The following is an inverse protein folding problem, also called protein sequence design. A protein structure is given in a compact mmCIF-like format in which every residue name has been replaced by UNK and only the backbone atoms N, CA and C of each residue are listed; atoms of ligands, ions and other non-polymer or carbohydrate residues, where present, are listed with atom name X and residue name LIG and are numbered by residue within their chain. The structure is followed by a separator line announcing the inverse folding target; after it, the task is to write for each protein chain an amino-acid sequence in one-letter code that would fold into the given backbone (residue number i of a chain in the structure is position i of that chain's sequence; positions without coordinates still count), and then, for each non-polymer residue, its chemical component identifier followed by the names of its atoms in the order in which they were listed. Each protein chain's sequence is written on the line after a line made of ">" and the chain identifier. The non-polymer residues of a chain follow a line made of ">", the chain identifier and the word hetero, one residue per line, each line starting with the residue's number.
data_IF_890267689344
#
_entry.id   IF_890267689344
#
_cell.length_a   1.000
_cell.length_b   1.000
_cell.length_c   1.000
_cell.angle_alpha   90.00
_cell.angle_beta   90.00
_cell.angle_gamma   90.00
#
_symmetry.space_group_name_H-M   'P 1'
#
loop_
_entity.id
_entity.type
_entity.pdbx_description
1 polymer ?
#
# COMPACT_ATOMS: atom_id res chain seq x y z
N UNK A 1 36.17 -3.42 4.97
CA UNK A 1 34.94 -2.71 5.37
C UNK A 1 34.10 -2.86 4.69
N UNK A 2 32.88 -3.72 4.55
CA UNK A 2 32.24 -4.26 3.88
C UNK A 2 30.95 -2.81 3.63
N UNK A 3 30.69 -2.24 2.67
CA UNK A 3 29.76 -1.56 2.08
C UNK A 3 28.61 -1.89 2.03
N UNK A 4 28.40 -2.54 3.27
CA UNK A 4 26.55 -2.87 3.55
C UNK A 4 25.75 -1.72 2.56
N UNK A 5 25.48 -1.80 0.91
CA UNK A 5 24.54 -1.37 0.15
C UNK A 5 23.29 -1.49 0.47
N UNK A 6 22.77 -0.50 1.78
CA UNK A 6 21.45 -0.71 2.32
C UNK A 6 20.04 -1.03 1.23
N UNK A 7 20.26 -0.02 0.51
CA UNK A 7 19.86 0.14 -0.80
C UNK A 7 20.30 0.45 -1.94
N UNK A 8 19.97 0.68 -2.77
CA UNK A 8 20.28 1.65 -4.19
C UNK A 8 19.90 3.17 -3.91
N UNK A 9 20.92 4.13 -4.65
CA UNK A 9 19.95 5.61 -4.59
C UNK A 9 19.77 5.69 -6.07
N UNK A 10 18.53 5.93 -6.38
CA UNK A 10 18.30 5.93 -7.34
C UNK A 10 17.36 7.67 -7.79
N UNK A 11 17.91 7.99 -9.21
CA UNK A 11 16.67 9.38 -9.65
C UNK A 11 15.79 9.17 -9.81
N UNK A 12 15.09 10.52 -9.93
CA UNK A 12 13.66 11.03 -9.86
C UNK A 12 13.03 10.02 -11.03
N UNK A 13 13.25 10.09 -12.28
CA UNK A 13 12.93 8.98 -13.43
C UNK A 13 13.01 7.51 -12.61
N UNK A 14 13.48 7.06 -12.02
CA UNK A 14 12.95 5.48 -11.57
C UNK A 14 11.72 5.44 -10.96
N UNK A 15 10.77 6.65 -10.56
CA UNK A 15 9.33 6.50 -10.36
C UNK A 15 8.81 6.31 -11.36
N UNK A 16 8.71 6.81 -12.42
CA UNK A 16 8.47 6.91 -14.00
C UNK A 16 8.21 5.33 -14.21
N UNK A 17 9.61 4.97 -14.25
CA UNK A 17 10.15 3.79 -15.00
C UNK A 17 9.37 2.43 -13.83
N UNK A 18 9.01 2.47 -12.42
CA UNK A 18 8.03 1.89 -11.78
C UNK A 18 5.94 1.54 -12.22
N UNK A 19 6.15 2.77 -12.49
CA UNK A 19 4.85 3.24 -13.09
C UNK A 19 4.78 2.31 -14.60
N UNK A 20 5.35 3.03 -15.28
CA UNK A 20 5.73 2.36 -16.26
C UNK A 20 5.25 0.81 -16.40
N UNK A 21 6.49 -0.06 -16.04
CA UNK A 21 6.44 -1.00 -15.45
C UNK A 21 5.37 -2.21 -14.58
N UNK A 22 4.80 -1.65 -13.94
CA UNK A 22 3.45 -1.84 -13.29
C UNK A 22 2.03 -1.87 -14.21
N UNK A 23 2.02 -0.45 -15.19
CA UNK A 23 1.10 -0.50 -16.61
C UNK A 23 1.42 -2.00 -17.16
N UNK A 24 2.76 -1.86 -17.62
CA UNK A 24 3.10 -2.99 -18.17
C UNK A 24 2.87 -4.70 -18.22
N UNK A 25 3.23 -4.82 -16.73
CA UNK A 25 2.59 -6.70 -15.42
C UNK A 25 1.11 -6.44 -16.04
N UNK A 26 0.54 -5.10 -15.55
CA UNK A 26 -1.06 -5.25 -15.69
C UNK A 26 -1.57 -5.77 -17.40
N UNK A 27 -1.14 -5.19 -17.90
CA UNK A 27 -1.40 -5.37 -19.62
C UNK A 27 -1.45 -6.64 -20.25
N UNK A 28 -0.17 -7.30 -19.42
CA UNK A 28 0.36 -8.59 -19.91
C UNK A 28 -0.81 -9.75 -19.49
N UNK A 29 -1.02 -9.26 -17.68
CA UNK A 29 -1.53 -10.16 -17.14
C UNK A 29 -3.33 -9.56 -16.52
N UNK A 30 -4.14 -8.97 -17.19
CA UNK A 30 -5.18 -7.96 -16.93
C UNK A 30 -5.72 -8.97 -15.60
N UNK A 31 -6.66 -9.98 -16.01
CA UNK A 31 -7.33 -10.57 -15.52
C UNK A 31 -6.73 -10.86 -14.09
N UNK A 32 -5.81 -11.81 -14.41
CA UNK A 32 -4.83 -12.74 -13.18
C UNK A 32 -4.43 -11.80 -12.34
N UNK A 33 -3.91 -10.40 -12.76
CA UNK A 33 -3.42 -9.84 -11.58
C UNK A 33 -4.89 -9.18 -11.04
N UNK A 34 -5.38 -8.22 -11.52
CA UNK A 34 -6.94 -7.81 -11.37
C UNK A 34 -7.51 -8.60 -10.69
N UNK A 35 -7.59 -10.25 -10.54
CA UNK A 35 -8.64 -10.86 -9.91
C UNK A 35 -7.93 -11.15 -8.59
N UNK A 36 -6.40 -11.25 -8.60
CA UNK A 36 -5.71 -11.69 -7.19
C UNK A 36 -6.09 -10.22 -6.26
N UNK A 37 -5.15 -8.70 -6.92
CA UNK A 37 -6.07 -7.51 -6.47
C UNK A 37 -7.24 -7.31 -5.61
N UNK A 38 -8.26 -7.55 -6.25
CA UNK A 38 -9.58 -8.14 -6.09
C UNK A 38 -9.46 -8.82 -4.90
N UNK A 39 -9.37 -9.75 -5.17
CA UNK A 39 -9.10 -10.63 -3.86
C UNK A 39 -8.47 -10.40 -2.41
N UNK A 40 -7.30 -10.28 -2.46
CA UNK A 40 -6.42 -9.29 -1.60
C UNK A 40 -7.47 -8.07 -1.27
N UNK A 41 -8.17 -7.33 -1.77
CA UNK A 41 -8.33 -6.00 -1.78
C UNK A 41 -10.15 -6.86 -0.70
N UNK A 42 -10.54 -7.47 -0.93
CA UNK A 42 -11.86 -8.09 -0.43
C UNK A 42 -11.65 -8.92 0.77
N UNK A 43 -10.75 -9.38 0.95
CA UNK A 43 -10.43 -10.15 1.97
C UNK A 43 -9.66 -8.79 2.90
N UNK A 44 -9.20 -7.85 2.82
CA UNK A 44 -8.89 -6.84 3.54
C UNK A 44 -10.17 -5.88 4.06
N UNK A 45 -11.06 -5.95 3.03
CA UNK A 45 -12.38 -5.31 3.19
C UNK A 45 -13.07 -6.16 4.68
N UNK A 46 -12.99 -7.69 4.54
CA UNK A 46 -13.70 -8.59 5.40
C UNK A 46 -12.89 -8.44 6.59
N UNK A 47 -11.57 -8.53 6.30
CA UNK A 47 -11.02 -8.34 8.21
C UNK A 47 -11.20 -6.74 8.67
N UNK A 48 -11.60 -5.68 7.66
CA UNK A 48 -11.53 -4.45 8.25
C UNK A 48 -13.07 -4.76 9.27
N UNK A 49 -14.04 -4.90 8.27
CA UNK A 49 -15.31 -4.94 9.13
C UNK A 49 -15.32 -6.21 10.12
N UNK A 50 -14.20 -6.41 10.88
CA UNK A 50 -14.67 -6.80 12.12
C UNK A 50 -14.73 -6.06 13.10
N UNK A 51 -15.91 -5.65 13.58
CA UNK A 51 -15.72 -4.87 15.36
C UNK A 51 -14.43 -4.80 15.99
N UNK A 52 -14.16 -3.57 16.16
CA UNK A 52 -13.05 -3.71 17.64
C UNK A 52 -11.79 -3.75 16.89
N UNK A 53 -11.60 -5.41 16.36
CA UNK A 53 -10.14 -6.00 15.76
C UNK A 53 -10.02 -5.87 14.28
N UNK A 54 -11.02 -5.46 13.10
CA UNK A 54 -10.45 -5.60 12.00
C UNK A 54 -9.48 -4.67 11.46
N UNK A 55 -9.20 -3.60 12.26
CA UNK A 55 -7.70 -2.76 11.57
C UNK A 55 -6.89 -3.50 12.06
N UNK A 56 -6.74 -4.51 13.26
CA UNK A 56 -5.40 -4.88 13.47
C UNK A 56 -5.43 -6.13 12.58
N UNK A 57 -6.31 -7.11 12.30
CA UNK A 57 -6.54 -7.78 11.04
C UNK A 57 -6.30 -8.04 9.96
N UNK A 58 -6.33 -7.10 9.46
CA UNK A 58 -6.46 -6.39 7.93
C UNK A 58 -4.95 -5.83 8.16
N UNK A 59 -4.12 -5.52 8.82
CA UNK A 59 -2.83 -4.72 9.03
C UNK A 59 -1.42 -5.96 9.54
N UNK A 60 -2.27 -7.05 10.18
CA UNK A 60 -1.45 -8.53 10.12
C UNK A 60 -1.68 -9.00 8.52
N UNK A 61 -2.29 -9.10 7.83
CA UNK A 61 -2.59 -9.42 6.87
C UNK A 61 -2.00 -8.86 5.41
N UNK A 62 -1.82 -7.65 5.90
CA UNK A 62 -1.34 -6.53 4.64
C UNK A 62 -0.26 -7.39 4.40
N UNK A 63 1.07 -8.04 5.19
CA UNK A 63 2.39 -8.35 4.70
C UNK A 63 2.28 -9.56 3.40
N UNK A 64 1.29 -10.53 3.65
CA UNK A 64 1.14 -11.35 2.74
C UNK A 64 0.56 -10.94 1.68
N UNK A 65 -0.31 -10.32 1.43
CA UNK A 65 -0.79 -9.64 0.32
C UNK A 65 0.11 -8.84 -0.52
N UNK A 66 0.59 -8.06 0.06
CA UNK A 66 2.07 -7.34 -0.61
C UNK A 66 3.02 -8.10 -0.78
N UNK A 67 3.40 -9.15 -0.53
CA UNK A 67 4.23 -10.22 -1.02
C UNK A 67 3.51 -11.00 -2.34
N UNK A 68 1.74 -11.27 -2.02
CA UNK A 68 1.70 -11.89 -3.23
C UNK A 68 1.32 -11.50 -4.07
N UNK A 69 0.89 -10.17 -4.43
CA UNK A 69 0.75 -8.83 -5.23
C UNK A 69 2.27 -8.79 -5.80
N UNK A 70 2.93 -9.04 -5.50
CA UNK A 70 4.00 -8.54 -5.98
C UNK A 70 4.96 -9.93 -6.64
N UNK A 71 5.05 -10.72 -5.97
CA UNK A 71 5.10 -11.81 -6.69
C UNK A 71 4.44 -12.31 -7.89
N UNK A 72 2.87 -11.87 -8.05
CA UNK A 72 2.19 -11.97 -9.31
C UNK A 72 2.88 -11.05 -10.15
N UNK A 73 2.99 -9.84 -10.44
CA UNK A 73 3.59 -8.80 -10.87
C UNK A 73 4.97 -9.21 -11.53
N UNK A 74 5.76 -9.80 -10.46
CA UNK A 74 6.62 -10.20 -10.77
C UNK A 74 6.61 -11.57 -12.18
N UNK A 75 5.55 -11.97 -11.83
CA UNK A 75 5.67 -13.87 -12.54
C UNK A 75 4.63 -12.72 -14.30
N UNK A 76 4.00 -11.87 -14.24
CA UNK A 76 3.54 -10.97 -15.50
C UNK A 76 4.86 -10.32 -16.15
N UNK A 77 5.70 -9.82 -15.31
CA UNK A 77 6.81 -9.44 -16.40
C UNK A 77 7.68 -10.14 -16.88
N UNK A 78 7.76 -11.15 -16.77
CA UNK A 78 8.47 -12.54 -17.03
C UNK A 78 7.77 -13.33 -17.84
N UNK A 79 6.58 -13.15 -18.01
CA UNK A 79 5.88 -13.73 -19.33
C UNK A 79 5.30 -15.05 -18.61
N UNK A 80 5.24 -15.20 -17.62
CA UNK A 80 4.25 -16.32 -16.70
C UNK A 80 3.40 -15.63 -16.40
N UNK A 81 1.84 -16.66 -15.40
CA UNK A 81 1.07 -16.03 -15.32
C UNK A 81 0.84 -16.02 -13.65
N UNK A 82 -0.08 -15.06 -13.03
CA UNK A 82 -0.17 -15.28 -11.58
C UNK A 82 -0.85 -16.02 -10.99
N UNK A 83 -0.27 -16.55 -9.67
CA UNK A 83 -0.63 -17.84 -9.34
C UNK A 83 -1.67 -17.75 -7.81
N UNK A 84 -2.38 -18.07 -7.68
CA UNK A 84 -2.86 -17.91 -6.16
C UNK A 84 -2.64 -18.84 -5.30
N UNK A 85 -1.68 -20.13 -5.98
CA UNK A 85 -0.65 -20.64 -4.79
C UNK A 85 0.35 -20.35 -4.23
N UNK A 86 0.90 -19.22 -4.90
CA UNK A 86 1.74 -18.06 -4.08
C UNK A 86 1.87 -17.78 -2.89
N UNK A 87 0.10 -17.30 -2.67
CA UNK A 87 -0.31 -17.01 -1.38
C UNK A 87 -0.14 -18.55 -0.60
N UNK A 88 -0.61 -19.73 -1.31
CA UNK A 88 -1.16 -20.78 -0.01
C UNK A 88 0.54 -20.83 0.54
N UNK A 89 1.42 -20.72 0.10
CA UNK A 89 3.05 -21.09 -0.03
C UNK A 89 3.89 -20.27 0.98
N UNK A 90 3.08 -19.20 1.17
CA UNK A 90 3.52 -18.12 2.25
C UNK A 90 2.91 -19.05 3.67
N UNK A 91 2.19 -19.35 3.78
CA UNK A 91 1.66 -20.20 4.71
C UNK A 91 2.09 -21.33 5.20
N UNK A 92 3.02 -22.00 4.32
CA UNK A 92 3.39 -23.64 4.10
C UNK A 92 4.75 -23.18 4.91
N UNK A 93 5.17 -22.09 4.47
CA UNK A 93 6.60 -21.52 5.36
C UNK A 93 6.14 -20.94 6.91
N UNK A 94 6.02 -21.80 7.81
CA UNK A 94 6.17 -21.44 9.01
C UNK A 94 7.23 -20.10 9.62
N UNK A 95 8.28 -19.94 9.28
CA UNK A 95 9.42 -19.33 9.54
C UNK A 95 8.77 -17.70 9.01
N UNK A 96 8.81 -17.97 7.61
CA UNK A 96 8.58 -16.48 6.99
C UNK A 96 7.15 -16.27 7.32
N UNK A 97 5.53 -17.09 7.24
CA UNK A 97 4.57 -16.85 7.95
C UNK A 97 5.24 -16.03 9.74
N UNK A 98 5.63 -16.45 10.53
CA UNK A 98 5.97 -15.67 11.78
C UNK A 98 6.49 -14.41 11.41
N UNK A 99 7.30 -14.42 10.45
CA UNK A 99 8.31 -13.11 10.29
C UNK A 99 7.20 -11.66 9.63
N UNK A 100 6.27 -12.24 8.72
CA UNK A 100 5.32 -11.79 8.09
C UNK A 100 3.86 -11.47 9.32
N UNK A 101 4.00 -12.07 9.95
CA UNK A 101 2.61 -11.74 11.00
C UNK A 101 3.51 -10.63 11.82
N UNK A 102 4.86 -10.58 12.47
CA UNK A 102 5.67 -9.60 12.94
C UNK A 102 5.48 -8.45 12.31
N UNK A 103 5.90 -8.42 11.47
CA UNK A 103 6.09 -6.86 10.19
C UNK A 103 4.32 -6.51 10.44
N UNK A 104 3.53 -7.85 10.19
CA UNK A 104 1.73 -6.78 10.42
C UNK A 104 1.66 -6.23 11.85
N UNK A 105 2.10 -6.97 13.04
CA UNK A 105 1.59 -6.57 14.24
C UNK A 105 2.46 -5.02 15.00
N UNK A 106 3.99 -4.64 13.65
CA UNK A 106 4.66 -3.47 13.85
C UNK A 106 3.75 -2.98 13.20
N UNK A 107 3.38 -2.94 12.03
CA UNK A 107 1.68 -1.57 11.43
C UNK A 107 1.04 -1.31 11.86
N UNK A 108 0.37 -2.69 12.40
CA UNK A 108 -0.69 -2.89 13.50
C UNK A 108 -0.61 -1.76 14.22
N UNK A 109 0.17 -1.94 15.30
CA UNK A 109 0.50 -1.06 16.41
C UNK A 109 1.19 0.39 16.17
N UNK A 110 1.88 0.52 15.10
CA UNK A 110 1.97 2.07 14.72
C UNK A 110 0.61 2.81 14.11
N UNK A 111 -0.09 2.32 13.77
CA UNK A 111 -1.82 2.71 13.32
C UNK A 111 -2.69 2.56 13.96
N UNK A 112 -2.24 1.66 15.60
CA UNK A 112 -3.17 1.63 16.94
C UNK A 112 -2.59 3.45 17.36
N UNK A 113 -1.50 3.46 17.59
CA UNK A 113 -0.47 4.86 17.67
C UNK A 113 -1.22 6.60 17.39
N UNK A 114 -0.75 6.41 16.19
CA UNK A 114 -1.55 6.90 15.38
C UNK A 114 -2.68 7.63 15.52
N UNK A 115 -3.67 6.29 15.81
CA UNK A 115 -5.48 6.96 15.77
C UNK A 115 -5.37 7.42 17.53
N UNK A 116 -4.33 6.86 18.47
CA UNK A 116 -4.60 6.91 19.99
C UNK A 116 -4.18 8.57 19.92
N UNK A 117 -3.24 9.02 19.17
CA UNK A 117 -2.62 10.24 19.43
C UNK A 117 -3.37 11.26 18.11
N UNK A 118 -3.91 10.51 17.48
CA UNK A 118 -4.82 11.85 16.63
C UNK A 118 -6.21 12.32 17.50
N UNK A 119 -6.93 11.09 18.07
CA UNK A 119 -8.28 11.01 18.41
C UNK A 119 -7.78 12.21 20.14
N UNK A 120 -6.67 11.66 20.91
CA UNK A 120 -6.64 12.72 21.87
C UNK A 120 -6.34 13.64 21.48
N UNK A 121 -4.98 14.64 20.42
CA UNK A 121 -5.05 15.73 20.40
C UNK A 121 -6.22 16.49 19.40
N UNK A 122 -7.26 15.58 18.68
CA UNK A 122 -8.20 16.20 18.27
C UNK A 122 -9.32 16.45 19.09
N UNK A 123 -9.28 15.62 19.88
CA UNK A 123 -10.82 16.08 20.98
C UNK A 123 -11.60 17.12 21.25
N UNK A 124 -10.69 18.08 21.54
CA UNK A 124 -11.23 19.80 21.58
C UNK A 124 -12.01 20.11 20.26
N UNK A 125 -11.42 19.90 19.09
CA UNK A 125 -12.44 20.48 17.94
C UNK A 125 -12.77 19.42 17.21
N UNK A 126 -12.91 17.99 17.70
CA UNK A 126 -13.42 17.34 16.88
C UNK A 126 -15.10 17.69 18.10
N UNK A 127 -15.43 18.28 19.09
CA UNK A 127 -15.97 18.30 20.65
C UNK A 127 -16.84 19.60 19.78
N UNK A 128 -16.09 20.67 18.41
CA UNK A 128 -16.82 21.95 18.27
C UNK A 128 -17.68 21.40 17.33
N UNK A 129 -17.58 20.12 16.40
CA UNK A 129 -18.08 19.16 15.21
C UNK A 129 -19.71 19.30 15.33
N UNK A 130 -20.92 19.86 14.45
CA UNK A 130 -21.66 20.61 14.58
C UNK A 130 -22.41 19.27 14.09
N UNK A 131 -23.41 18.23 14.34
CA UNK A 131 -24.07 17.51 13.78
C UNK A 131 -25.63 17.82 13.77
N UNK A 132 -26.36 18.26 12.36
CA UNK A 132 -27.63 18.54 11.94
C UNK A 132 -28.23 17.58 11.21
N UNK A 133 -29.25 17.59 11.93
CA UNK A 133 -30.28 15.92 11.45
C UNK A 133 -29.64 14.72 10.87
N UNK A 134 -28.73 14.51 11.84
CA UNK A 134 -27.60 13.35 11.84
C UNK A 134 -26.78 13.11 10.80
N UNK A 135 -26.47 14.17 9.92
CA UNK A 135 -25.41 14.25 8.98
C UNK A 135 -24.60 15.86 9.72
N UNK A 136 -23.03 15.42 9.40
CA UNK A 136 -22.01 16.27 9.89
C UNK A 136 -21.83 18.09 9.47
N UNK A 137 -21.77 18.98 10.22
CA UNK A 137 -22.01 20.10 9.08
C UNK A 137 -20.80 20.62 9.10
N UNK A 138 -20.30 20.15 7.60
CA UNK A 138 -19.04 20.69 6.98
C UNK A 138 -18.25 22.16 6.82
N UNK A 139 -19.13 22.95 7.31
CA UNK A 139 -18.63 24.14 7.25
C UNK A 139 -18.08 24.38 9.42
N UNK A 140 -18.35 23.33 10.57
CA UNK A 140 -18.26 23.54 11.08
C UNK A 140 -17.07 22.48 11.33
N UNK A 141 -16.90 21.62 10.50
CA UNK A 141 -15.80 20.75 10.42
C UNK A 141 -14.52 21.52 9.53
N UNK A 142 -14.89 22.21 8.66
CA UNK A 142 -13.67 23.21 7.93
C UNK A 142 -13.26 24.30 8.93
N UNK A 143 -14.09 24.69 9.56
CA UNK A 143 -13.77 25.95 10.66
C UNK A 143 -12.88 25.14 11.94
N UNK A 144 -12.86 23.67 12.25
CA UNK A 144 -12.68 22.96 13.21
C UNK A 144 -11.60 22.28 12.97
N UNK A 145 -10.39 22.08 11.92
CA UNK A 145 -9.78 20.88 11.43
C UNK A 145 -8.77 20.85 12.60
N UNK A 146 -8.20 19.76 13.52
CA UNK A 146 -7.29 19.84 13.96
C UNK A 146 -5.75 19.38 13.28
N UNK A 147 -5.10 20.55 12.42
CA UNK A 147 -4.42 20.45 11.88
C UNK A 147 -2.61 20.38 12.78
N UNK A 148 -2.51 20.41 13.88
CA UNK A 148 -1.85 19.50 14.89
C UNK A 148 -1.79 18.18 15.06
N UNK A 149 -3.43 17.26 15.09
CA UNK A 149 -3.55 16.21 15.80
C UNK A 149 -2.90 15.58 14.11
N UNK A 150 -3.09 16.14 13.05
CA UNK A 150 -2.97 15.87 11.56
C UNK A 150 -1.26 15.37 11.80
N UNK A 151 -0.79 16.30 11.78
CA UNK A 151 0.75 16.51 11.50
C UNK A 151 1.41 15.85 12.47
N UNK A 152 0.58 15.63 13.82
CA UNK A 152 1.54 14.58 14.78
C UNK A 152 1.23 13.19 14.46
N UNK A 153 0.06 12.95 13.84
CA UNK A 153 -0.18 11.68 13.48
C UNK A 153 0.20 11.24 11.90
N UNK A 154 0.88 12.52 11.33
CA UNK A 154 1.33 12.14 10.47
C UNK A 154 3.05 11.81 10.13
N UNK A 155 3.80 12.44 11.31
CA UNK A 155 4.82 12.21 11.47
C UNK A 155 5.54 11.08 12.35
N UNK A 156 4.18 10.30 12.64
CA UNK A 156 3.94 8.97 13.57
C UNK A 156 3.77 7.67 12.63
N UNK A 157 3.11 8.06 11.29
CA UNK A 157 2.73 7.01 10.19
C UNK A 157 3.64 6.99 9.27
N UNK A 158 4.39 8.23 8.57
CA UNK A 158 4.93 8.14 7.77
C UNK A 158 6.16 7.27 8.29
N UNK A 159 6.97 7.46 9.03
CA UNK A 159 8.74 6.22 9.65
C UNK A 159 7.88 5.16 9.59
N UNK A 160 6.43 4.99 10.11
CA UNK A 160 6.21 3.47 10.45
C UNK A 160 5.77 3.08 9.01
N UNK A 161 5.19 3.08 8.64
CA UNK A 161 5.02 3.03 6.60
C UNK A 161 6.14 2.80 5.93
N UNK A 162 7.15 3.93 5.67
CA UNK A 162 8.36 3.32 5.71
C UNK A 162 9.22 2.33 6.07
N UNK A 163 9.32 2.02 7.13
CA UNK A 163 9.53 1.02 7.70
C UNK A 163 8.66 -0.61 7.40
N UNK A 164 7.68 -0.18 7.09
CA UNK A 164 6.64 -1.99 7.03
C UNK A 164 6.59 -1.87 5.41
N UNK A 165 6.82 -0.73 4.38
CA UNK A 165 6.72 -0.83 3.11
C UNK A 165 7.04 -2.07 2.00
N UNK A 166 8.56 -2.15 2.38
CA UNK A 166 9.48 -3.40 1.47
C UNK A 166 9.72 -4.30 2.64
N UNK A 167 9.68 -4.13 3.83
CA UNK A 167 9.77 -5.17 4.68
C UNK A 167 9.08 -6.86 4.39
N UNK A 168 8.02 -6.90 3.88
CA UNK A 168 7.24 -8.10 3.39
C UNK A 168 8.68 -8.88 2.78
N UNK A 169 8.50 -7.82 1.48
CA UNK A 169 9.72 -8.64 0.50
C UNK A 169 11.03 -8.81 0.31
N UNK A 170 11.43 -8.19 1.86
CA UNK A 170 12.77 -8.29 2.25
C UNK A 170 12.60 -9.60 3.24
N UNK A 171 11.29 -9.79 3.86
CA UNK A 171 11.56 -11.10 4.34
C UNK A 171 11.46 -11.99 3.63
N UNK A 172 10.11 -12.17 2.80
CA UNK A 172 10.10 -13.20 1.51
C UNK A 172 11.35 -13.44 0.70
N UNK A 173 11.64 -12.11 0.15
CA UNK A 173 13.02 -12.74 -1.02
C UNK A 173 14.60 -12.48 -0.59
N UNK A 174 14.57 -11.90 0.38
CA UNK A 174 16.01 -12.12 1.24
C UNK A 174 16.05 -12.98 2.45
N UNK A 175 15.58 -13.27 2.84
CA UNK A 175 15.24 -14.32 3.94
C UNK A 175 15.54 -13.42 5.16
N UNK A 176 15.93 -12.10 5.10
CA UNK A 176 15.73 -10.96 6.58
C UNK A 176 14.76 -11.70 7.77
N UNK A 177 15.37 -11.68 8.57
CA UNK A 177 14.34 -11.27 9.96
C UNK A 177 13.63 -10.17 9.88
N UNK A 178 12.33 -9.98 10.90
CA UNK A 178 11.03 -8.90 10.73
C UNK A 178 12.09 -7.53 11.33
N UNK A 179 12.87 -7.80 12.50
CA UNK A 179 13.88 -6.37 12.74
C UNK A 179 15.18 -5.71 11.64
N UNK A 180 15.48 -6.93 11.01
CA UNK A 180 16.27 -6.51 10.27
C UNK A 180 15.27 -5.88 8.25
N UNK A 181 14.57 -6.49 8.62
CA UNK A 181 13.75 -6.42 6.78
C UNK A 181 12.85 -4.73 7.39
N UNK A 182 12.80 -3.93 8.47
CA UNK A 182 12.01 -3.14 8.81
C UNK A 182 13.08 -1.93 8.83
N UNK A 183 14.52 -2.24 9.13
CA UNK A 183 15.53 -0.96 8.96
C UNK A 183 15.94 -1.02 7.80
N UNK A 184 16.19 -1.96 6.77
CA UNK A 184 16.21 -2.14 5.25
C UNK A 184 15.47 -1.13 4.84
N UNK A 185 14.13 -1.60 4.91
CA UNK A 185 12.88 -0.60 4.27
C UNK A 185 13.15 0.49 4.70
N UNK A 186 13.03 1.37 6.04
CA UNK A 186 13.05 2.32 6.13
C UNK A 186 14.30 3.06 6.00
N UNK A 187 15.30 2.52 5.89
CA UNK A 187 16.65 3.36 5.45
C UNK A 187 16.41 3.57 3.57
N UNK A 188 16.04 2.15 3.07
CA UNK A 188 15.61 2.37 1.93
C UNK A 188 14.92 3.08 0.93
N UNK A 189 13.22 3.71 2.21
CA UNK A 189 12.31 4.88 1.66
C UNK A 189 13.37 5.99 1.86
N UNK A 190 13.96 6.47 3.04
CA UNK A 190 14.93 7.57 3.58
C UNK A 190 15.41 8.04 2.11
N UNK A 191 16.36 6.88 1.83
CA UNK A 191 17.36 7.46 0.13
C UNK A 191 16.95 7.61 -1.02
N UNK A 192 16.01 7.43 -0.64
CA UNK A 192 14.68 7.46 -2.26
C UNK A 192 13.37 8.09 -1.86
N UNK A 193 13.34 9.13 -0.94
CA UNK A 193 12.02 9.53 -1.51
C UNK A 193 11.68 10.01 -2.48
N UNK A 194 12.75 11.04 -3.02
CA UNK A 194 12.30 11.54 -4.66
C UNK A 194 11.71 11.11 -5.21
N UNK A 195 11.97 9.71 -5.73
CA UNK A 195 11.60 9.00 -7.22
C UNK A 195 10.05 8.02 -6.12
N UNK A 196 10.05 7.94 -4.79
CA UNK A 196 8.71 7.20 -4.47
C UNK A 196 7.78 8.32 -4.46
N UNK A 197 8.10 9.65 -4.05
CA UNK A 197 7.68 11.45 -4.44
C UNK A 197 6.81 10.97 -5.78
N UNK A 198 7.78 10.90 -6.76
CA UNK A 198 7.46 11.13 -8.39
C UNK A 198 6.47 10.31 -8.67
N UNK A 199 6.20 8.98 -7.95
CA UNK A 199 5.31 7.66 -8.42
C UNK A 199 4.24 8.20 -7.59
N UNK A 200 4.38 8.52 -6.54
CA UNK A 200 3.09 8.92 -5.83
C UNK A 200 2.36 9.93 -6.27
N UNK A 201 3.30 10.88 -7.07
CA UNK A 201 2.14 11.62 -8.13
C UNK A 201 1.61 11.48 -8.90
N UNK A 202 2.40 10.74 -10.05
CA UNK A 202 1.95 9.84 -11.09
C UNK A 202 0.59 9.16 -10.64
N UNK A 203 0.77 8.30 -9.89
CA UNK A 203 -0.31 7.76 -9.18
C UNK A 203 -1.58 8.87 -8.84
N UNK A 204 -1.62 9.47 -8.38
CA UNK A 204 -2.72 10.75 -7.70
C UNK A 204 -2.93 11.44 -8.70
N UNK A 205 -2.16 12.21 -10.03
CA UNK A 205 -2.63 12.25 -10.80
C UNK A 205 -3.19 11.90 -12.09
N UNK A 206 -2.83 10.59 -12.59
CA UNK A 206 -3.52 9.41 -13.23
C UNK A 206 -5.47 8.71 -12.51
N UNK A 207 -4.94 8.73 -11.26
CA UNK A 207 -6.39 8.27 -11.06
C UNK A 207 -7.28 9.37 -10.87
N UNK A 208 -6.63 10.42 -10.00
CA UNK A 208 -7.65 11.60 -10.15
C UNK A 208 -8.58 11.72 -12.20
N UNK A 209 -7.24 11.76 -12.77
CA UNK A 209 -7.67 12.76 -14.11
C UNK A 209 -8.56 11.48 -14.95
N UNK A 210 -8.37 10.15 -14.62
CA UNK A 210 -9.21 9.25 -14.88
C UNK A 210 -10.47 9.06 -14.47
N UNK A 211 -10.58 9.07 -13.08
CA UNK A 211 -11.78 9.35 -12.59
C UNK A 211 -12.79 10.34 -12.34
N UNK A 212 -12.07 11.95 -12.95
CA UNK A 212 -12.93 13.12 -12.87
C UNK A 212 -12.97 12.98 -14.88
N UNK A 213 -12.74 12.35 -15.79
CA UNK A 213 -12.65 12.14 -17.57
C UNK A 213 -13.93 10.91 -17.03
N UNK A 214 -14.10 9.85 -16.17
CA UNK A 214 -15.28 8.78 -16.17
C UNK A 214 -16.27 9.58 -16.08
N UNK A 215 -16.40 10.56 -14.54
CA UNK A 215 -17.75 11.17 -14.42
C UNK A 215 -18.03 12.13 -15.10
N UNK A 216 -16.87 13.24 -15.66
CA UNK A 216 -17.15 13.99 -16.72
C UNK A 216 -17.97 13.13 -18.00
N UNK A 217 -17.60 11.73 -18.57
CA UNK A 217 -18.35 11.10 -19.63
C UNK A 217 -19.57 10.83 -19.27
N UNK A 218 -19.92 9.92 -18.42
CA UNK A 218 -21.05 9.36 -17.70
C UNK A 218 -21.79 10.58 -17.59
N UNK A 219 -21.64 11.67 -16.88
CA UNK A 219 -22.78 12.44 -17.35
C UNK A 219 -23.38 13.48 -18.21
N UNK A 220 -21.91 13.59 -19.36
CA UNK A 220 -22.35 13.87 -20.98
C UNK A 220 -23.49 12.92 -21.52
N UNK A 221 -23.41 11.44 -21.04
CA UNK A 221 -23.85 10.57 -21.62
C UNK A 221 -25.20 10.09 -21.03
N UNK A 222 -25.30 10.83 -19.93
CA UNK A 222 -26.86 10.94 -19.32
C UNK A 222 -27.09 9.33 -18.55
N UNK A 223 -26.24 8.86 -18.01
CA UNK A 223 -25.52 7.51 -17.81
C UNK A 223 -25.57 7.59 -16.04
N UNK A 224 -25.85 8.73 -15.46
CA UNK A 224 -25.73 8.93 -14.16
C UNK A 224 -26.15 7.62 -13.26
N UNK A 225 -27.54 6.60 -13.42
CA UNK A 225 -27.90 5.98 -12.87
C UNK A 225 -26.96 4.64 -12.77
N UNK A 226 -26.28 4.35 -13.49
CA UNK A 226 -25.23 3.13 -13.68
C UNK A 226 -23.86 3.66 -13.28
N UNK A 227 -23.44 4.70 -12.83
CA UNK A 227 -22.23 5.00 -12.51
C UNK A 227 -21.44 4.31 -11.60
N UNK A 228 -22.12 3.73 -10.40
CA UNK A 228 -21.15 2.54 -9.62
C UNK A 228 -21.07 1.53 -10.48
N UNK A 229 -21.53 1.28 -11.71
CA UNK A 229 -21.43 -0.04 -12.18
C UNK A 229 -19.87 -0.02 -13.14
N UNK A 230 -19.40 1.51 -13.46
CA UNK A 230 -18.62 1.75 -14.46
C UNK A 230 -17.29 2.27 -13.54
N UNK A 231 -17.53 3.21 -12.80
CA UNK A 231 -16.75 3.69 -11.49
C UNK A 231 -15.55 2.34 -11.08
N UNK A 232 -16.65 1.36 -10.54
CA UNK A 232 -16.20 0.76 -9.55
C UNK A 232 -15.14 -0.51 -10.40
N UNK A 233 -15.04 -1.17 -12.10
CA UNK A 233 -14.28 -1.46 -12.35
C UNK A 233 -12.89 -0.97 -12.55
N UNK A 234 -13.02 0.64 -12.94
CA UNK A 234 -12.20 1.38 -13.32
C UNK A 234 -10.91 1.40 -12.19
N UNK A 235 -11.84 1.11 -10.86
CA UNK A 235 -10.98 1.82 -9.40
C UNK A 235 -10.63 0.70 -9.30
N UNK A 236 -10.65 -0.33 -9.52
CA UNK A 236 -10.16 -2.12 -9.51
C UNK A 236 -9.04 -1.80 -10.41
N UNK A 237 -9.51 -1.49 -11.72
CA UNK A 237 -8.16 -1.85 -12.71
C UNK A 237 -7.04 -0.49 -11.86
N UNK A 238 -7.21 0.42 -11.59
CA UNK A 238 -6.25 2.07 -11.37
C UNK A 238 -5.66 0.99 -9.56
N UNK A 239 -5.94 0.42 -9.10
CA UNK A 239 -5.74 -0.33 -7.95
C UNK A 239 -4.68 -1.15 -8.48
N UNK A 240 -4.85 -2.33 -9.42
CA UNK A 240 -4.19 -3.14 -9.58
C UNK A 240 -2.75 -2.35 -9.87
N UNK A 241 -2.87 -1.54 -11.44
CA UNK A 241 -1.76 -1.12 -11.22
C UNK A 241 -1.08 -0.46 -10.66
N UNK A 242 -1.66 0.11 -9.26
CA UNK A 242 -0.96 0.88 -8.29
C UNK A 242 -0.26 -0.44 -7.07
N UNK A 243 -0.91 -1.64 -6.98
CA UNK A 243 -0.50 -2.46 -6.07
C UNK A 243 1.06 -3.18 -6.92
N UNK A 244 0.56 -3.18 -8.49
CA UNK A 244 1.57 -3.85 -9.15
C UNK A 244 2.99 -3.40 -9.15
N UNK A 245 3.15 -2.03 -8.82
CA UNK A 245 4.34 -0.92 -8.58
C UNK A 245 5.18 -1.41 -7.43
N UNK A 246 4.97 -2.42 -6.56
CA UNK A 246 5.60 -2.82 -5.12
C UNK A 246 6.79 -3.93 -5.75
N UNK A 247 6.66 -4.27 -6.93
CA UNK A 247 7.86 -5.18 -7.71
C UNK A 247 8.84 -4.50 -7.87
N UNK A 248 8.24 -3.90 -8.81
CA UNK A 248 9.33 -3.21 -9.82
C UNK A 248 10.02 -2.35 -9.10
N UNK A 249 9.89 -1.55 -7.75
CA UNK A 249 10.34 -0.64 -6.80
C UNK A 249 11.33 -1.32 -5.72
N UNK A 250 10.72 -2.70 -5.17
CA UNK A 250 11.39 -3.59 -4.92
C UNK A 250 12.50 -3.94 -5.36
N UNK A 251 12.65 -4.53 -7.05
CA UNK A 251 13.64 -5.14 -7.56
C UNK A 251 14.76 -3.60 -7.90
N UNK A 252 14.60 -2.63 -7.68
CA UNK A 252 15.64 -1.71 -8.15
C UNK A 252 16.11 -1.24 -7.25
N UNK A 253 14.98 -0.98 -5.48
CA UNK A 253 15.76 -0.75 -4.45
C UNK A 253 16.86 -1.77 -4.22
N UNK A 254 16.38 -2.87 -4.09
CA UNK A 254 17.03 -4.23 -3.44
C UNK A 254 17.65 -5.04 -4.29
N UNK A 255 17.92 -5.15 -5.63
CA UNK A 255 18.35 -5.80 -6.05
C UNK A 255 19.86 -6.68 -5.86
N UNK A 256 20.99 -5.75 -5.02
CA UNK A 256 22.06 -5.84 -4.77
C UNK A 256 22.78 -6.90 -3.56
N UNK A 257 21.29 -6.58 -2.88
CA UNK A 257 21.41 -7.19 -1.51
C UNK A 257 21.11 -8.64 -1.48
N UNK A 258 21.91 -9.92 -1.53
CA UNK A 258 22.25 -11.24 -1.29
C UNK A 258 21.21 -11.55 -0.35
N UNK A 259 20.32 -12.59 -1.07
CA UNK A 259 19.28 -13.49 -0.23
C UNK A 259 20.05 -13.85 1.03
N UNK A 260 19.92 -13.88 2.06
CA UNK A 260 20.64 -14.69 3.47
C UNK A 260 20.02 -16.49 2.90
N UNK A 261 20.99 -17.39 2.50
CA UNK A 261 21.16 -18.31 3.03
C UNK A 261 20.85 -18.91 4.12
N UNK A 262 19.79 -19.44 4.60
CA UNK A 262 18.98 -20.31 5.80
C UNK A 262 20.08 -20.64 6.41
N UNK A 263 20.82 -20.10 7.39
CA UNK A 263 21.44 -20.77 9.02
C UNK A 263 19.93 -21.64 9.59
#
# INVERSE_FOLDING_TARGET
>A
MDKTHLSRTLGPSAGIAWYKSAVRATARQPFALASITFCYLFAMGLLSAVPFFGFVFSAVFMPFGSVWIARSARAALQGGSPSYGSLAELFRDKRMTAQLIRVGLVFGFVLITCNAVYGILSADAISQWVVKDGRLDWSSVAAHIPYGALAAAMLLYIPGLMATWFSPLLVSERGMTWGKSLFYSFFGCVRNILPILVLGVIIVFVTVGISWASIWLINAAGLQSINLFILTPIAFILSTVTYATYWPMFESLFSDIAAEENA
#
